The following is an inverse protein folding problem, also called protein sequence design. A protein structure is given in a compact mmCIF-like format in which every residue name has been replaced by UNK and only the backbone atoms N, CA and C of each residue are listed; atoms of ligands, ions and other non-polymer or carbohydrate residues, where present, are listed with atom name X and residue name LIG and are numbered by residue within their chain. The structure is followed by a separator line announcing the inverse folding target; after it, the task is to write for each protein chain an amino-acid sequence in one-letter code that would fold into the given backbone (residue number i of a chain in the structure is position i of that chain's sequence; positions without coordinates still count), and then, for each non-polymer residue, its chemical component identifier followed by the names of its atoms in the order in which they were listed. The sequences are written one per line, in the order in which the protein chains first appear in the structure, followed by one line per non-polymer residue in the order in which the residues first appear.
data_IF_761471492341
#
_entry.id   IF_761471492341
#
_cell.length_a   1.000
_cell.length_b   1.000
_cell.length_c   1.000
_cell.angle_alpha   90.00
_cell.angle_beta   90.00
_cell.angle_gamma   90.00
#
_symmetry.space_group_name_H-M   'P 1'
#
loop_
_entity.id
_entity.type
_entity.pdbx_description
1 polymer ?
#
# COMPACT_ATOMS: atom_id res chain seq x y z
N UNK A 1 -40.13 33.53 -7.76
CA UNK A 1 -39.74 32.44 -7.19
C UNK A 1 -38.26 31.96 -8.26
N UNK A 2 -37.27 31.97 -7.43
CA UNK A 2 -35.64 31.96 -7.72
C UNK A 2 -36.22 30.35 -7.27
N UNK A 3 -35.74 29.39 -8.41
CA UNK A 3 -35.10 28.15 -8.08
C UNK A 3 -33.81 28.64 -8.17
N UNK A 4 -32.78 27.49 -6.52
CA UNK A 4 -32.09 27.44 -6.18
C UNK A 4 -31.21 26.45 -7.03
N UNK A 5 -30.10 26.88 -8.00
CA UNK A 5 -28.99 25.49 -8.65
C UNK A 5 -28.37 24.73 -7.71
N UNK A 6 -28.96 23.67 -7.11
CA UNK A 6 -28.20 22.63 -6.41
C UNK A 6 -26.61 22.47 -6.58
N UNK A 7 -25.50 23.27 -6.47
CA UNK A 7 -24.66 23.02 -6.45
C UNK A 7 -24.09 21.65 -6.64
N UNK A 8 -23.80 20.63 -7.63
CA UNK A 8 -23.58 19.28 -8.25
C UNK A 8 -22.33 19.01 -7.29
N UNK A 9 -21.92 19.38 -5.89
CA UNK A 9 -21.13 19.88 -4.81
C UNK A 9 -20.59 17.50 -5.62
N UNK A 10 -19.81 17.54 -6.53
CA UNK A 10 -18.68 15.95 -6.38
C UNK A 10 -18.39 15.93 -5.12
N UNK A 11 -18.60 14.49 -4.04
CA UNK A 11 -17.83 14.74 -2.89
C UNK A 11 -16.29 14.21 -3.47
N UNK A 12 -15.46 15.37 -2.90
CA UNK A 12 -13.89 15.77 -2.74
C UNK A 12 -13.85 14.48 -1.59
N UNK A 13 -13.10 13.26 -1.99
CA UNK A 13 -13.08 12.45 -1.34
C UNK A 13 -11.81 12.72 -0.90
N UNK A 14 -11.63 12.90 0.77
CA UNK A 14 -10.78 13.54 1.43
C UNK A 14 -8.94 13.71 0.84
N UNK A 15 -9.37 12.54 0.10
CA UNK A 15 -7.50 12.25 -0.03
C UNK A 15 -7.26 12.04 -1.39
N UNK A 16 -8.24 12.25 -2.65
CA UNK A 16 -8.05 12.62 -3.37
C UNK A 16 -8.12 14.39 -3.96
N UNK A 17 -8.25 15.33 -2.98
CA UNK A 17 -7.43 16.71 -2.67
C UNK A 17 -6.40 16.60 -1.89
N UNK A 18 -5.44 15.91 -1.79
CA UNK A 18 -3.94 15.42 -0.90
C UNK A 18 -3.30 15.28 -1.77
N UNK A 19 -3.80 14.55 -2.92
CA UNK A 19 -2.41 14.48 -4.46
C UNK A 19 -2.43 15.97 -5.20
N UNK A 20 -3.21 17.04 -4.31
CA UNK A 20 -3.04 18.39 -4.68
C UNK A 20 -2.84 19.17 -3.56
N UNK A 21 -2.80 18.87 -2.17
CA UNK A 21 -2.22 19.57 -1.01
C UNK A 21 -0.61 19.34 -1.29
N UNK A 22 0.04 20.65 -1.14
CA UNK A 22 1.58 21.11 -0.95
C UNK A 22 2.14 20.55 0.20
N UNK A 23 1.42 19.39 1.43
CA UNK A 23 1.88 18.77 2.06
C UNK A 23 3.25 18.14 2.73
N UNK A 24 3.57 17.77 1.39
CA UNK A 24 5.04 16.92 1.38
C UNK A 24 6.50 18.21 1.55
N UNK A 25 7.31 17.55 2.16
CA UNK A 25 8.75 17.78 1.76
C UNK A 25 9.13 18.29 0.32
N UNK A 26 8.73 17.72 -0.49
CA UNK A 26 8.84 17.90 -2.14
C UNK A 26 7.43 18.17 -2.76
N UNK A 27 7.52 19.18 -3.79
CA UNK A 27 6.22 19.53 -4.71
C UNK A 27 5.83 18.26 -5.78
N UNK A 28 5.83 17.37 -5.27
CA UNK A 28 5.84 15.92 -6.20
C UNK A 28 6.67 14.92 -6.26
N UNK A 29 5.87 13.95 -6.90
CA UNK A 29 6.99 12.68 -6.68
C UNK A 29 8.18 12.36 -7.65
N UNK A 30 8.33 13.26 -9.02
CA UNK A 30 9.49 13.05 -9.20
C UNK A 30 10.71 14.03 -9.12
N UNK A 31 10.66 14.78 -7.92
CA UNK A 31 11.24 15.89 -7.03
C UNK A 31 12.12 14.71 -6.58
N UNK A 32 10.79 13.87 -5.58
CA UNK A 32 11.55 12.85 -4.66
C UNK A 32 12.46 11.65 -5.23
N UNK A 33 11.83 10.83 -6.25
CA UNK A 33 12.43 10.34 -7.45
C UNK A 33 13.48 10.85 -7.83
N UNK A 34 14.33 12.22 -8.01
CA UNK A 34 15.27 12.52 -8.54
C UNK A 34 16.10 12.77 -7.31
N UNK A 35 15.88 12.73 -5.62
CA UNK A 35 16.61 12.64 -5.08
C UNK A 35 17.07 11.87 -4.34
N UNK A 36 16.25 11.09 -4.68
CA UNK A 36 16.91 9.49 -4.16
C UNK A 36 17.80 8.66 -5.53
N UNK A 37 17.47 8.98 -6.66
CA UNK A 37 18.01 8.88 -7.63
C UNK A 37 19.90 9.48 -7.36
N UNK A 38 19.73 10.29 -6.36
CA UNK A 38 21.33 11.43 -6.05
C UNK A 38 21.46 10.82 -4.71
N UNK A 39 21.11 10.40 -3.94
CA UNK A 39 21.12 9.78 -2.74
C UNK A 39 21.66 8.53 -2.74
N UNK A 40 20.85 7.17 -3.66
CA UNK A 40 20.82 6.21 -3.67
C UNK A 40 22.27 5.86 -4.55
N UNK A 41 22.55 6.82 -5.84
CA UNK A 41 23.90 7.06 -6.43
C UNK A 41 25.34 7.56 -5.23
N UNK A 42 25.00 8.50 -4.95
CA UNK A 42 25.49 8.39 -3.09
C UNK A 42 26.47 7.47 -2.57
N UNK A 43 25.69 6.94 -1.91
CA UNK A 43 25.65 5.51 -1.49
C UNK A 43 26.38 4.54 -1.99
N UNK A 44 25.99 4.36 -3.21
CA UNK A 44 26.83 3.05 -4.24
C UNK A 44 27.74 3.36 -4.79
N UNK A 45 28.20 4.83 -4.46
CA UNK A 45 29.67 5.27 -5.11
C UNK A 45 30.62 5.33 -3.64
N UNK A 46 29.81 5.64 -2.25
CA UNK A 46 31.11 6.01 -1.01
C UNK A 46 31.69 4.72 -1.31
N UNK A 47 33.11 4.69 -0.23
CA UNK A 47 33.68 3.84 -0.33
C UNK A 47 33.59 3.21 1.27
N UNK A 48 32.84 2.10 1.33
CA UNK A 48 31.97 1.70 1.91
C UNK A 48 31.54 -0.25 1.90
N UNK A 49 31.45 -0.96 2.82
CA UNK A 49 31.54 -2.33 2.50
C UNK A 49 29.90 -2.13 2.16
N UNK A 50 30.18 -3.59 1.49
CA UNK A 50 28.65 -4.00 0.43
C UNK A 50 27.65 -3.67 1.55
N UNK A 51 27.74 -4.36 2.69
CA UNK A 51 26.71 -4.49 3.74
C UNK A 51 26.38 -3.32 4.63
N UNK A 52 27.16 -2.61 4.81
CA UNK A 52 27.06 -0.85 5.14
C UNK A 52 26.73 0.09 4.06
N UNK A 53 26.47 -0.22 2.65
CA UNK A 53 25.98 0.48 1.65
C UNK A 53 24.12 -0.26 2.00
N UNK A 54 24.04 -0.95 1.85
CA UNK A 54 22.60 -1.94 1.71
C UNK A 54 21.82 -1.30 3.13
N UNK A 55 22.82 -1.20 4.28
CA UNK A 55 22.53 -0.83 5.91
C UNK A 55 22.06 0.60 5.50
N UNK A 56 23.20 1.75 5.18
CA UNK A 56 22.65 3.17 4.90
C UNK A 56 21.45 3.17 3.94
N UNK A 57 21.83 2.31 2.82
CA UNK A 57 19.89 2.85 1.91
C UNK A 57 18.75 2.25 2.40
N UNK A 58 18.96 1.18 3.35
CA UNK A 58 17.88 1.31 4.37
C UNK A 58 17.51 2.24 5.00
N UNK A 59 18.53 2.67 5.77
CA UNK A 59 18.31 3.36 7.20
C UNK A 59 18.16 5.18 6.64
N UNK A 60 18.54 5.27 5.54
CA UNK A 60 18.19 7.10 5.24
C UNK A 60 17.41 7.28 4.19
N UNK A 61 17.12 6.35 3.21
CA UNK A 61 16.91 6.90 2.07
C UNK A 61 15.60 6.09 2.20
N UNK A 62 15.38 4.80 1.92
CA UNK A 62 14.04 4.03 2.42
C UNK A 62 13.12 4.51 3.47
N UNK A 63 13.35 5.08 4.60
CA UNK A 63 12.06 5.65 5.09
C UNK A 63 11.30 7.25 4.81
N UNK A 64 12.67 8.13 3.83
CA UNK A 64 11.74 8.98 3.33
C UNK A 64 10.87 8.76 2.00
N UNK A 65 10.78 7.57 1.49
CA UNK A 65 10.33 7.19 0.91
C UNK A 65 8.92 6.40 1.16
N UNK A 66 8.64 5.77 2.79
CA UNK A 66 7.98 5.17 3.06
C UNK A 66 6.71 6.69 3.42
N UNK A 67 7.32 7.30 4.31
CA UNK A 67 6.57 8.61 4.49
C UNK A 67 5.47 9.25 3.08
N UNK A 68 6.28 8.94 1.99
CA UNK A 68 5.71 9.67 1.00
C UNK A 68 4.56 8.56 0.34
N UNK A 69 4.80 7.03 0.49
CA UNK A 69 4.69 6.09 -0.04
C UNK A 69 3.26 5.98 0.70
N UNK A 70 3.29 5.93 1.90
CA UNK A 70 1.92 6.40 2.91
C UNK A 70 0.99 7.49 2.43
N UNK A 71 1.57 8.62 1.98
CA UNK A 71 0.48 10.04 2.34
C UNK A 71 -0.03 10.05 0.96
N UNK A 72 0.32 9.78 0.27
CA UNK A 72 0.19 9.54 -1.56
C UNK A 72 -0.13 8.26 -2.23
N UNK A 73 0.30 7.11 -1.75
CA UNK A 73 0.16 6.21 -2.39
C UNK A 73 1.06 6.01 -3.68
N UNK A 74 1.48 5.08 -4.21
CA UNK A 74 2.14 5.11 -5.30
C UNK A 74 1.34 4.06 -6.44
N UNK A 75 0.99 5.04 -7.48
CA UNK A 75 1.07 4.49 -9.12
C UNK A 75 1.94 3.36 -9.50
N UNK A 76 1.40 2.07 -10.41
CA UNK A 76 1.94 1.07 -10.63
C UNK A 76 3.55 1.88 -11.55
N UNK A 77 2.88 2.99 -12.53
CA UNK A 77 4.38 3.68 -12.84
C UNK A 77 5.39 4.37 -11.88
N UNK A 78 4.91 4.75 -11.06
CA UNK A 78 5.67 5.82 -10.22
C UNK A 78 6.27 4.23 -9.63
N UNK A 79 6.24 3.38 -9.37
CA UNK A 79 6.18 1.92 -8.39
C UNK A 79 7.94 1.27 -9.51
N UNK A 80 7.41 0.97 -10.44
CA UNK A 80 8.18 0.68 -11.80
C UNK A 80 9.03 1.43 -11.69
N UNK A 81 9.25 2.86 -11.98
CA UNK A 81 10.44 4.20 -12.07
C UNK A 81 11.06 3.95 -10.75
N UNK A 82 10.72 3.93 -9.33
CA UNK A 82 11.31 3.73 -8.41
C UNK A 82 11.78 2.50 -7.80
N UNK A 83 11.32 1.37 -7.99
CA UNK A 83 12.31 -0.32 -8.52
C UNK A 83 13.34 -0.05 -9.28
N UNK A 84 13.35 0.59 -10.52
CA UNK A 84 14.35 0.44 -11.14
C UNK A 84 15.35 1.73 -11.24
N UNK A 85 14.89 2.35 -10.44
CA UNK A 85 16.09 3.45 -9.82
C UNK A 85 16.81 3.09 -8.41
N UNK A 86 16.23 2.33 -7.18
CA UNK A 86 16.81 1.63 -6.33
C UNK A 86 17.93 0.37 -6.85
N UNK A 87 17.08 -0.36 -7.54
CA UNK A 87 18.18 -1.78 -8.25
C UNK A 87 19.38 -1.38 -9.30
N UNK A 88 18.71 -0.04 -9.75
CA UNK A 88 20.21 0.15 -10.89
C UNK A 88 21.34 0.63 -9.23
N UNK A 89 20.67 1.54 -8.36
CA UNK A 89 22.14 1.67 -7.53
C UNK A 89 22.54 0.44 -6.72
N UNK A 90 21.78 -0.65 -6.67
CA UNK A 90 22.05 -2.27 -5.89
C UNK A 90 23.00 -2.66 -6.59
N UNK A 91 22.77 -2.47 -7.99
CA UNK A 91 23.41 -3.49 -8.94
C UNK A 91 24.87 -2.56 -9.01
N UNK A 92 24.98 -1.38 -9.20
CA UNK A 92 26.51 -0.52 -8.95
C UNK A 92 26.97 -1.56 -7.78
N UNK A 93 26.59 -1.09 -6.73
CA UNK A 93 27.38 -1.14 -5.50
C UNK A 93 27.69 -2.70 -5.00
N UNK A 94 26.79 -3.60 -5.55
CA UNK A 94 27.24 -4.90 -5.34
C UNK A 94 28.09 -5.66 -7.04
N UNK A 95 27.66 -4.83 -7.98
CA UNK A 95 28.76 -5.19 -9.25
C UNK A 95 27.78 -6.16 -9.90
N UNK A 96 26.62 -6.26 -9.97
CA UNK A 96 25.65 -7.09 -10.94
C UNK A 96 25.79 -7.03 -12.13
N UNK A 97 25.12 -7.41 -12.92
CA UNK A 97 25.60 -6.80 -14.16
C UNK A 97 23.98 -6.22 -14.99
N UNK A 98 23.76 -5.82 -15.84
CA UNK A 98 22.52 -5.44 -15.98
C UNK A 98 21.45 -6.67 -16.44
N UNK A 99 21.58 -7.97 -16.50
CA UNK A 99 20.64 -9.02 -16.55
C UNK A 99 21.11 -9.45 -15.76
N UNK A 100 21.10 -9.29 -14.50
CA UNK A 100 20.55 -9.48 -13.06
C UNK A 100 19.14 -9.79 -13.22
N UNK A 101 18.96 -11.09 -12.98
CA UNK A 101 17.50 -11.47 -12.45
C UNK A 101 17.06 -10.29 -11.49
N UNK A 102 15.25 -9.91 -11.38
CA UNK A 102 14.53 -9.60 -10.46
C UNK A 102 14.85 -10.42 -9.53
N UNK A 103 14.69 -11.57 -9.27
CA UNK A 103 14.38 -12.99 -7.89
C UNK A 103 15.65 -12.26 -6.79
N UNK A 104 16.94 -11.57 -7.58
CA UNK A 104 18.43 -11.45 -6.87
C UNK A 104 18.11 -9.85 -6.00
N UNK A 105 16.58 -9.26 -6.19
CA UNK A 105 16.83 -8.31 -5.29
C UNK A 105 15.90 -8.57 -4.35
N UNK A 106 14.79 -9.46 -4.79
CA UNK A 106 13.52 -9.11 -3.89
C UNK A 106 13.12 -10.39 -3.04
N UNK A 107 14.06 -11.53 -3.20
CA UNK A 107 14.27 -12.84 -2.42
C UNK A 107 14.77 -13.28 -1.20
N UNK A 108 14.52 -13.69 -0.08
CA UNK A 108 15.05 -13.25 1.06
C UNK A 108 15.96 -13.72 0.71
N UNK A 109 17.23 -13.43 1.91
CA UNK A 109 18.41 -13.26 2.34
C UNK A 109 18.96 -14.89 2.14
N UNK A 110 17.93 -15.91 2.69
CA UNK A 110 17.77 -17.54 2.83
C UNK A 110 18.15 -18.08 2.12
N UNK A 111 17.66 -17.53 0.74
CA UNK A 111 17.24 -18.00 -0.51
C UNK A 111 17.77 -17.26 -1.68
N UNK A 112 19.31 -16.57 -1.36
CA UNK A 112 20.20 -16.33 -1.87
C UNK A 112 19.56 -14.79 -2.67
N UNK A 113 18.94 -14.31 -2.37
CA UNK A 113 18.45 -12.79 -2.73
C UNK A 113 19.24 -11.51 -1.40
N UNK A 114 18.63 -10.06 -1.71
CA UNK A 114 19.19 -9.08 -1.51
C UNK A 114 18.34 -8.72 -0.53
N UNK A 115 16.88 -9.32 -0.32
CA UNK A 115 15.54 -8.82 0.46
C UNK A 115 15.47 -7.05 0.22
N UNK A 116 15.32 -6.62 -0.81
CA UNK A 116 14.69 -5.68 -0.89
C UNK A 116 13.12 -5.92 -1.72
N UNK A 117 12.53 -4.67 -0.95
CA UNK A 117 11.12 -4.99 -1.02
C UNK A 117 11.04 -3.99 -2.49
N UNK A 118 10.04 -5.00 -2.95
CA UNK A 118 9.09 -4.17 -4.69
C UNK A 118 8.48 -2.85 -3.68
N UNK A 119 8.51 -1.46 -4.60
CA UNK A 119 8.23 -0.37 -4.13
C UNK A 119 6.47 -0.90 -4.21
N UNK A 120 5.83 -0.86 -4.98
CA UNK A 120 4.69 -1.61 -5.04
C UNK A 120 3.99 -2.84 -4.03
N UNK A 121 4.50 -3.60 -3.98
CA UNK A 121 4.19 -4.22 -2.79
C UNK A 121 4.50 -3.64 -1.37
N UNK A 122 5.23 -2.87 -1.29
CA UNK A 122 5.66 -1.80 0.24
C UNK A 122 4.49 -0.95 0.01
N UNK A 123 3.72 -0.43 -1.42
CA UNK A 123 3.07 0.64 -1.16
C UNK A 123 1.48 -0.13 -0.61
N UNK A 124 1.44 -1.22 -0.84
CA UNK A 124 0.50 -1.93 -0.86
C UNK A 124 -0.17 -2.64 0.55
N UNK A 125 0.90 -2.77 0.85
CA UNK A 125 1.50 -3.48 2.18
C UNK A 125 1.12 -2.47 3.44
N UNK A 126 1.47 -0.89 2.83
CA UNK A 126 1.52 0.30 4.16
C UNK A 126 0.12 0.63 3.95
N UNK A 127 -0.36 0.65 2.72
CA UNK A 127 -1.97 1.06 2.86
C UNK A 127 -2.77 0.38 3.77
N UNK A 128 -2.92 -1.04 3.74
CA UNK A 128 -3.44 -2.21 3.87
C UNK A 128 -3.31 -1.61 5.49
N UNK A 129 -2.04 -1.49 5.89
CA UNK A 129 -2.12 -1.67 7.69
C UNK A 129 -2.72 -0.55 7.77
N UNK A 130 -2.58 0.68 7.39
CA UNK A 130 -3.01 1.93 7.79
C UNK A 130 -4.72 1.80 7.49
N UNK A 131 -5.20 1.35 6.61
CA UNK A 131 -6.71 1.23 6.17
C UNK A 131 -7.13 0.43 7.63
N UNK A 132 -6.69 -1.03 8.04
CA UNK A 132 -6.92 -1.48 8.72
C UNK A 132 -6.34 -1.06 10.11
N UNK A 133 -5.78 -0.51 10.45
CA UNK A 133 -5.72 0.08 11.61
C UNK A 133 -6.44 1.50 12.19
N UNK A 134 -7.24 2.18 11.10
CA UNK A 134 -7.84 3.29 10.95
C UNK A 134 -9.56 2.46 11.58
N UNK A 135 -9.71 1.54 10.81
CA UNK A 135 -10.98 0.60 10.71
C UNK A 135 -10.59 -0.02 12.50
N UNK A 136 -9.87 -0.04 12.98
CA UNK A 136 -9.52 -0.54 13.85
C UNK A 136 -9.50 0.64 15.37
N UNK A 137 -9.55 1.89 14.77
CA UNK A 137 -9.34 3.04 15.64
C UNK A 137 -10.18 2.87 17.08
N UNK A 138 -9.89 3.16 17.98
CA UNK A 138 -11.02 3.27 19.49
C UNK A 138 -11.86 4.62 18.87
N UNK A 139 -11.38 5.63 18.40
CA UNK A 139 -12.42 7.00 18.10
C UNK A 139 -13.70 6.44 17.10
N UNK A 140 -14.56 6.66 17.19
CA UNK A 140 -15.81 6.22 16.67
C UNK A 140 -15.74 7.05 15.43
N UNK A 141 -15.76 8.37 15.65
CA UNK A 141 -15.44 9.20 14.31
C UNK A 141 -15.00 8.44 12.97
N UNK A 142 -13.38 8.57 13.94
CA UNK A 142 -12.20 7.90 12.44
C UNK A 142 -13.02 6.83 11.70
N UNK A 143 -13.63 5.92 12.32
CA UNK A 143 -13.98 4.43 12.40
C UNK A 143 -15.23 4.77 11.00
N UNK A 144 -15.95 5.63 11.57
CA UNK A 144 -17.49 6.26 10.23
C UNK A 144 -16.60 6.59 9.40
N UNK A 145 -15.58 7.78 9.63
CA UNK A 145 -15.18 8.42 8.74
C UNK A 145 -14.67 7.53 7.53
N UNK A 146 -13.83 6.65 7.49
CA UNK A 146 -12.71 5.67 7.13
C UNK A 146 -14.05 4.85 6.12
N UNK A 147 -15.16 3.97 7.20
CA UNK A 147 -16.01 3.59 6.53
C UNK A 147 -16.93 3.86 5.34
N UNK A 148 -17.34 5.07 5.62
CA UNK A 148 -17.97 5.95 4.60
C UNK A 148 -17.32 6.51 3.30
N UNK A 149 -16.23 6.42 3.66
CA UNK A 149 -14.81 6.52 2.44
C UNK A 149 -14.76 5.52 1.95
N UNK A 150 -14.45 4.12 2.00
CA UNK A 150 -14.44 3.08 1.81
C UNK A 150 -16.03 2.75 0.85
N UNK A 151 -17.09 3.26 1.30
CA UNK A 151 -18.54 2.62 0.55
C UNK A 151 -18.73 3.83 -0.67
N UNK A 152 -18.13 5.13 -0.79
CA UNK A 152 -18.04 5.82 -1.60
C UNK A 152 -17.04 5.29 -3.21
N UNK A 153 -15.89 4.91 -2.48
CA UNK A 153 -14.99 4.54 -3.40
C UNK A 153 -15.52 2.82 -3.96
N UNK A 154 -16.57 2.25 -3.35
CA UNK A 154 -16.97 0.84 -3.89
C UNK A 154 -17.62 1.50 -5.11
N UNK A 155 -18.60 2.33 -4.67
CA UNK A 155 -19.73 2.79 -5.37
C UNK A 155 -19.44 3.28 -6.65
N UNK A 156 -17.92 3.82 -6.51
CA UNK A 156 -16.95 4.58 -7.86
C UNK A 156 -16.49 3.87 -8.52
N UNK A 157 -15.60 3.11 -7.93
CA UNK A 157 -14.75 1.63 -8.90
C UNK A 157 -15.58 0.53 -9.26
N UNK A 158 -16.64 -0.25 -8.69
CA UNK A 158 -17.43 -0.98 -9.03
C UNK A 158 -18.46 -0.73 -9.46
N UNK A 159 -19.07 -1.42 -10.21
CA UNK A 159 -20.67 -1.90 -11.53
C UNK A 159 -21.44 -2.82 -9.56
N UNK A 160 -22.34 -1.79 -9.22
CA UNK A 160 -24.03 -2.48 -9.30
C UNK A 160 -23.98 -3.75 -9.71
N UNK A 161 -23.73 -5.25 -8.58
CA UNK A 161 -24.12 -6.58 -9.08
C UNK A 161 -25.51 -6.49 -9.73
N UNK A 162 -25.80 -7.19 -10.58
CA UNK A 162 -27.34 -7.23 -10.95
C UNK A 162 -28.36 -7.33 -9.77
N UNK A 163 -29.56 -7.08 -10.16
CA UNK A 163 -30.51 -6.99 -9.09
C UNK A 163 -30.82 -8.28 -8.12
N UNK A 164 -29.94 -9.58 -8.72
CA UNK A 164 -30.07 -10.99 -7.80
C UNK A 164 -28.90 -11.44 -6.92
N UNK A 165 -27.98 -10.01 -6.65
CA UNK A 165 -27.32 -10.19 -5.81
C UNK A 165 -27.08 -9.47 -4.03
N UNK A 166 -27.30 -9.83 -2.58
CA UNK A 166 -27.56 -8.97 -1.59
C UNK A 166 -26.66 -7.69 -1.61
N UNK A 167 -25.87 -7.62 -2.21
CA UNK A 167 -24.62 -6.37 -2.26
C UNK A 167 -25.07 -5.58 -2.51
N UNK A 168 -26.15 -4.92 -1.99
CA UNK A 168 -26.31 -2.93 -2.28
C UNK A 168 -25.19 -2.06 -1.80
N UNK A 169 -24.40 -1.78 -2.99
CA UNK A 169 -23.14 -0.60 -2.60
C UNK A 169 -24.17 0.61 -2.41
N UNK A 170 -25.39 0.79 -2.95
CA UNK A 170 -26.28 2.26 -2.82
C UNK A 170 -26.62 2.49 -1.38
N UNK A 171 -26.66 0.99 -0.60
CA UNK A 171 -27.08 1.67 0.91
C UNK A 171 -26.01 2.71 1.46
N UNK A 172 -26.63 3.70 1.76
CA UNK A 172 -25.87 4.80 2.92
C UNK A 172 -24.69 4.62 3.88
N UNK A 173 -24.32 3.08 4.23
CA UNK A 173 -23.30 2.85 5.12
C UNK A 173 -23.17 1.31 4.33
N UNK A 174 -21.77 0.92 4.47
CA UNK A 174 -20.88 -0.59 4.02
C UNK A 174 -21.45 -1.23 5.07
N UNK A 175 -21.48 -2.26 5.26
CA UNK A 175 -21.67 -3.13 6.66
C UNK A 175 -19.77 -3.40 6.58
N UNK A 176 -19.43 -3.88 7.77
CA UNK A 176 -18.23 -5.10 7.77
C UNK A 176 -17.74 -5.69 6.55
N UNK A 177 -19.35 -6.52 6.86
CA UNK A 177 -19.14 -7.80 5.79
C UNK A 177 -18.78 -7.10 4.02
N UNK A 178 -19.19 -6.18 3.64
CA UNK A 178 -18.89 -5.44 2.52
C UNK A 178 -17.17 -4.77 2.47
N UNK A 179 -16.73 -4.21 3.40
CA UNK A 179 -15.72 -3.65 4.10
C UNK A 179 -14.57 -4.78 3.70
N UNK A 180 -14.73 -5.89 4.64
CA UNK A 180 -14.06 -7.34 4.39
C UNK A 180 -13.75 -8.24 3.07
N UNK A 181 -15.33 -8.00 2.55
CA UNK A 181 -14.99 -8.65 0.80
C UNK A 181 -14.19 -7.31 -0.03
N UNK A 182 -14.41 -6.35 0.20
CA UNK A 182 -13.44 -5.19 -0.65
C UNK A 182 -12.19 -5.57 -0.57
N UNK A 183 -11.01 -5.62 0.93
CA UNK A 183 -10.05 -5.72 1.41
C UNK A 183 -9.58 -7.07 1.30
N UNK A 184 -10.40 -8.06 0.69
CA UNK A 184 -10.29 -9.66 0.48
C UNK A 184 -10.08 -9.97 -0.88
N UNK A 185 -10.61 -8.37 -2.11
CA UNK A 185 -10.06 -8.33 -3.23
C UNK A 185 -11.37 -9.41 -4.04
N UNK A 186 -12.33 -9.50 -2.85
CA UNK A 186 -13.81 -10.41 -3.61
C UNK A 186 -14.92 -9.25 -4.64
N UNK A 187 -14.55 -8.11 -4.95
CA UNK A 187 -14.95 -7.47 -6.23
C UNK A 187 -14.58 -7.30 -6.85
N UNK A 188 -13.23 -7.51 -7.01
CA UNK A 188 -12.30 -7.26 -8.49
C UNK A 188 -13.00 -7.63 -9.87
N UNK A 189 -14.11 -9.05 -9.95
CA UNK A 189 -14.88 -8.99 -10.99
C UNK A 189 -15.60 -8.14 -11.22
N UNK A 190 -16.37 -7.54 -10.97
CA UNK A 190 -17.20 -6.22 -10.68
C UNK A 190 -16.57 -4.91 -11.39
N UNK A 191 -15.09 -4.38 -11.41
CA UNK A 191 -14.32 -3.15 -11.28
C UNK A 191 -14.75 -3.02 -12.51
N UNK A 192 -15.10 -1.20 -12.79
CA UNK A 192 -15.20 -0.93 -14.12
C UNK A 192 -13.96 -0.19 -14.97
N UNK A 193 -14.14 -0.69 -16.06
CA UNK A 193 -12.55 -0.88 -17.34
C UNK A 193 -12.01 0.60 -17.17
N UNK A 194 -12.58 1.55 -17.16
CA UNK A 194 -12.35 3.01 -17.13
C UNK A 194 -11.56 3.80 -15.82
N UNK A 195 -11.84 3.08 -14.87
CA UNK A 195 -11.39 3.28 -13.56
C UNK A 195 -9.44 3.34 -13.34
N UNK A 196 -9.15 4.76 -13.18
CA UNK A 196 -7.40 4.54 -12.96
C UNK A 196 -7.25 4.32 -11.82
N UNK A 197 -6.56 3.17 -10.85
CA UNK A 197 -5.92 2.89 -9.58
C UNK A 197 -4.97 4.20 -9.26
N UNK A 198 -5.17 4.87 -9.92
CA UNK A 198 -3.62 5.64 -9.78
C UNK A 198 -3.38 6.89 -8.16
N UNK A 199 -4.43 7.18 -7.73
CA UNK A 199 -4.48 7.72 -6.37
C UNK A 199 -5.49 7.61 -5.34
N UNK A 200 -6.20 5.95 -5.46
CA UNK A 200 -6.83 5.44 -4.52
C UNK A 200 -5.98 4.70 -2.96
N UNK A 201 -5.43 5.05 -2.41
CA UNK A 201 -4.74 4.58 -1.35
C UNK A 201 -5.02 2.98 -0.78
N UNK A 202 -6.69 2.79 -0.41
CA UNK A 202 -7.50 1.10 -0.73
C UNK A 202 -7.41 0.33 -2.13
N UNK A 203 -6.87 1.12 -3.29
CA UNK A 203 -7.14 0.54 -4.52
C UNK A 203 -5.55 -0.64 -4.71
N UNK A 204 -4.60 -0.57 -3.81
CA UNK A 204 -4.00 -1.46 -3.89
C UNK A 204 -3.50 -2.26 -2.88
N UNK A 205 -4.45 -2.37 -2.01
CA UNK A 205 -4.94 -3.00 -0.69
C UNK A 205 -5.28 -4.66 -1.63
N UNK A 206 -5.69 -4.87 -2.68
CA UNK A 206 -6.53 -5.71 -3.13
C UNK A 206 -5.08 -5.91 -3.63
N UNK A 207 -4.23 -5.44 -4.33
CA UNK A 207 -3.00 -6.04 -4.97
C UNK A 207 -2.18 -6.37 -4.12
N UNK A 208 -1.88 -6.08 -3.03
CA UNK A 208 -1.06 -6.71 -1.02
C UNK A 208 -1.85 -7.77 -0.74
N UNK A 209 -2.81 -8.04 -0.72
CA UNK A 209 -3.68 -9.43 -0.31
C UNK A 209 -3.11 -10.81 -1.67
N UNK A 210 -3.27 -10.41 -2.69
CA UNK A 210 -3.11 -11.15 -3.74
C UNK A 210 -1.16 -11.77 -3.64
N UNK A 211 -0.39 -10.88 -4.02
CA UNK A 211 0.65 -10.84 -4.01
C UNK A 211 1.55 -11.08 -2.94
N UNK A 212 1.14 -10.96 -1.31
CA UNK A 212 2.09 -10.75 -0.23
C UNK A 212 1.60 -12.53 0.12
N UNK A 213 0.21 -12.90 -0.16
CA UNK A 213 -0.25 -13.74 0.38
C UNK A 213 -0.89 -13.72 1.64
N UNK A 214 -1.34 -12.37 1.92
CA UNK A 214 -2.23 -12.05 3.44
C UNK A 214 -3.38 -12.46 3.03
N UNK A 215 -3.93 -12.74 4.31
CA UNK A 215 -5.87 -12.81 4.36
C UNK A 215 -6.37 -11.65 5.94
N UNK A 216 -7.08 -10.78 5.19
CA UNK A 216 -7.75 -10.21 5.99
C UNK A 216 -9.15 -10.55 6.59
N UNK A 217 -8.93 -10.91 7.85
CA UNK A 217 -10.51 -11.59 8.61
C UNK A 217 -11.09 -10.74 9.57
N UNK A 218 -12.35 -10.59 9.65
CA UNK A 218 -13.58 -10.08 10.41
C UNK A 218 -13.25 -11.29 12.33
N UNK A 219 -12.98 -10.63 12.93
CA UNK A 219 -13.23 -11.06 14.80
C UNK A 219 -14.64 -10.98 15.37
N UNK A 220 -15.11 -11.58 15.94
CA UNK A 220 -16.33 -12.07 16.63
C UNK A 220 -16.66 -10.25 16.97
N UNK A 221 -15.55 -9.61 17.85
CA UNK A 221 -15.53 -8.42 18.38
C UNK A 221 -15.75 -6.68 17.40
N UNK A 222 -16.05 -7.13 15.81
CA UNK A 222 -15.76 -6.43 14.72
C UNK A 222 -14.79 -5.81 14.66
N UNK A 223 -13.48 -6.30 14.47
CA UNK A 223 -12.05 -5.97 14.69
C UNK A 223 -11.33 -6.71 13.17
N UNK A 224 -10.54 -5.96 12.34
CA UNK A 224 -10.46 -6.56 10.92
C UNK A 224 -9.11 -7.12 11.70
N UNK A 225 -8.55 -8.30 11.00
CA UNK A 225 -7.11 -8.72 11.14
C UNK A 225 -6.30 -9.19 10.51
N UNK A 226 -4.80 -9.16 9.89
CA UNK A 226 -4.52 -9.38 8.89
C UNK A 226 -3.59 -10.59 9.23
N UNK A 227 -3.98 -11.67 8.64
CA UNK A 227 -2.67 -13.11 8.97
C UNK A 227 -2.33 -13.15 7.71
N UNK A 228 -0.98 -13.77 8.07
CA UNK A 228 -0.05 -14.29 6.54
C UNK A 228 -0.75 -15.69 6.39
N UNK A 229 -0.86 -16.39 5.12
CA UNK A 229 -1.28 -17.65 4.93
C UNK A 229 0.07 -18.81 4.99
N UNK A 230 1.51 -18.12 5.11
CA UNK A 230 2.42 -19.00 5.49
C UNK A 230 2.61 -19.94 6.69
N UNK A 231 1.65 -19.10 7.42
CA UNK A 231 1.67 -20.04 8.89
C UNK A 231 0.79 -21.12 8.97
N UNK A 232 0.44 -21.67 7.81
CA UNK A 232 -0.20 -23.05 7.77
C UNK A 232 0.25 -24.40 7.34
N UNK A 233 1.58 -24.27 7.62
CA UNK A 233 2.34 -25.57 7.92
C UNK A 233 3.48 -24.89 9.46
N UNK A 234 2.76 -24.18 10.22
CA UNK A 234 3.79 -24.03 11.56
C UNK A 234 3.06 -24.01 12.90
N UNK A 235 2.29 -25.43 13.08
CA UNK A 235 2.20 -25.22 14.49
C UNK A 235 2.70 -24.64 15.24
N UNK A 236 2.90 -23.26 16.22
CA UNK A 236 3.23 -22.94 17.24
C UNK A 236 2.70 -21.58 17.85
N UNK A 237 1.77 -21.31 18.98
CA UNK A 237 1.84 -19.90 19.39
C UNK A 237 2.80 -19.36 19.22
N UNK A 238 2.69 -18.21 18.85
CA UNK A 238 3.49 -16.67 18.89
C UNK A 238 2.56 -15.83 18.03
N UNK A 239 1.48 -15.04 18.43
CA UNK A 239 1.43 -14.23 17.17
C UNK A 239 2.47 -13.10 16.56
N UNK A 240 3.04 -13.63 15.39
CA UNK A 240 3.56 -12.21 14.98
C UNK A 240 2.58 -11.20 14.45
N UNK A 241 2.81 -9.78 14.80
CA UNK A 241 2.10 -8.80 14.30
C UNK A 241 3.00 -8.38 12.78
N UNK A 242 2.11 -7.97 12.01
CA UNK A 242 2.96 -7.38 10.45
C UNK A 242 3.12 -5.24 11.14
N UNK A 243 4.10 -5.20 11.75
CA UNK A 243 4.45 -3.91 11.99
C UNK A 243 5.20 -3.42 10.89
N UNK A 244 4.49 -3.25 10.00
CA UNK A 244 4.73 -1.66 8.87
C UNK A 244 6.26 -1.75 8.32
N UNK A 245 7.10 -1.87 8.72
CA UNK A 245 8.60 -2.54 8.07
C UNK A 245 9.06 -3.36 8.68
N UNK A 246 9.43 -4.56 8.30
CA UNK A 246 10.77 -5.76 8.54
C UNK A 246 11.14 -5.76 10.14
N UNK A 247 10.75 -5.11 11.27
CA UNK A 247 10.66 -5.00 12.40
C UNK A 247 9.95 -6.36 12.83
N UNK A 248 10.45 -7.74 13.31
CA UNK A 248 10.13 -8.78 13.95
C UNK A 248 10.14 -8.06 15.58
N UNK A 249 9.46 -7.04 16.28
CA UNK A 249 9.53 -7.02 17.33
C UNK A 249 9.39 -8.39 18.02
N UNK A 250 10.33 -9.22 18.33
CA UNK A 250 9.77 -10.49 19.12
C UNK A 250 9.33 -9.85 20.52
N UNK A 251 8.17 -10.53 20.87
CA UNK A 251 7.73 -10.50 22.00
C UNK A 251 8.64 -11.38 23.31
N UNK A 252 9.52 -10.69 23.76
CA UNK A 252 10.39 -11.48 24.98
C UNK A 252 9.01 -11.37 26.02
#
# INVERSE_FOLDING_TARGET
MRRREDANIKPTVLWHSVDQQRNGIYRSFWELLLDIKTQAGKVADFYLRIFQKHHALKTFVLPRLDYDIRLNGLDNHKAKELDQALRNAIRRYVKLPPSASLAIFHLPVDKGGIRFYDPKDWAASTQLVRTIGLLNSKDPAVRHMVSAEISTLLEQRYRHPDNSDPIDFSRRYCTHHHILTYLSSGYEHLKRRIYRDTADPSAQVVTAVKHIGCTVTLRDNGLFVISDNLDSQANCSAGRHITHIGRLKRAS
#
